data_IF_221031503833
#
_entry.id   IF_221031503833
#
_cell.length_a   1.000
_cell.length_b   1.000
_cell.length_c   1.000
_cell.angle_alpha   90.00
_cell.angle_beta   90.00
_cell.angle_gamma   90.00
#
_symmetry.space_group_name_H-M   'P 1'
#
loop_
_entity.id
_entity.type
_entity.pdbx_description
1 polymer ?
#
# COMPACT_ATOMS: atom_id res chain seq x y z
N UNK A 1 9.97 -16.12 -1.53
CA UNK A 1 9.67 -15.14 -2.83
C UNK A 1 9.27 -13.80 -2.32
N UNK A 2 9.96 -12.65 -3.25
CA UNK A 2 9.44 -11.64 -3.59
C UNK A 2 8.09 -11.13 -3.18
N UNK A 3 7.51 -10.62 -2.56
CA UNK A 3 6.08 -10.67 -2.17
C UNK A 3 5.54 -8.95 -3.39
N UNK A 4 5.17 -9.19 -4.27
CA UNK A 4 4.78 -8.43 -5.35
C UNK A 4 3.91 -6.98 -5.26
N UNK A 5 3.65 -5.69 -4.99
CA UNK A 5 2.45 -5.22 -5.06
C UNK A 5 2.74 -4.32 -6.37
N UNK A 6 0.80 -4.63 -6.34
CA UNK A 6 0.78 -3.68 -8.05
C UNK A 6 0.51 -2.54 -7.18
N UNK A 7 1.02 -1.30 -8.02
CA UNK A 7 0.71 0.10 -7.25
C UNK A 7 0.04 1.24 -8.73
N UNK A 8 -0.31 0.65 -9.64
CA UNK A 8 -0.66 0.99 -10.87
C UNK A 8 -1.14 0.60 -12.31
N UNK A 9 -1.51 1.00 -13.05
CA UNK A 9 -1.52 0.88 -14.55
C UNK A 9 -1.42 1.63 -15.27
N UNK A 10 -0.66 1.35 -16.75
CA UNK A 10 -0.12 1.84 -17.49
C UNK A 10 -1.77 2.57 -18.43
N UNK A 11 -2.09 3.74 -18.87
CA UNK A 11 -3.07 3.80 -19.33
C UNK A 11 -2.98 4.40 -20.77
N UNK A 12 -3.53 5.12 -21.49
CA UNK A 12 -3.23 5.79 -22.90
C UNK A 12 -1.92 6.48 -23.20
N UNK A 13 -1.89 6.34 -24.60
CA UNK A 13 -0.77 7.39 -24.79
C UNK A 13 -0.80 8.71 -24.45
N UNK A 14 -0.41 9.79 -24.62
CA UNK A 14 -0.23 11.44 -24.11
C UNK A 14 0.87 12.39 -25.12
N UNK A 15 0.01 13.25 -25.79
CA UNK A 15 0.59 13.79 -26.80
C UNK A 15 1.45 12.95 -27.99
N UNK A 16 2.12 13.58 -28.43
CA UNK A 16 3.43 12.81 -29.30
C UNK A 16 4.91 12.32 -29.14
N UNK A 17 4.95 13.01 -27.65
CA UNK A 17 6.50 12.55 -27.20
C UNK A 17 6.77 11.76 -26.03
N UNK A 18 6.12 10.85 -26.81
CA UNK A 18 5.91 9.24 -25.82
C UNK A 18 5.73 9.06 -24.28
N UNK A 19 4.96 10.16 -24.42
CA UNK A 19 4.07 9.88 -22.66
C UNK A 19 3.02 9.29 -22.69
N UNK A 20 3.11 8.38 -21.46
CA UNK A 20 2.04 7.77 -21.23
C UNK A 20 1.11 8.12 -19.64
N UNK A 21 -0.22 8.20 -19.59
CA UNK A 21 -0.90 8.06 -18.44
C UNK A 21 -0.32 7.10 -17.63
N UNK A 22 -0.55 6.95 -15.83
CA UNK A 22 -1.07 6.17 -15.01
C UNK A 22 -1.95 6.65 -14.48
N UNK A 23 -3.05 5.14 -14.14
CA UNK A 23 -4.02 4.70 -13.07
C UNK A 23 -3.15 4.44 -11.65
N UNK A 24 -3.04 5.26 -11.00
CA UNK A 24 -2.37 4.76 -9.52
C UNK A 24 -3.62 3.99 -8.81
N UNK A 25 -3.35 2.73 -7.78
CA UNK A 25 -3.67 2.20 -6.62
C UNK A 25 -3.01 2.37 -5.41
N UNK A 26 -2.14 3.39 -5.57
CA UNK A 26 -1.72 3.84 -4.27
C UNK A 26 -2.27 5.02 -3.66
N UNK A 27 -2.24 5.06 -2.74
CA UNK A 27 -2.83 5.96 -1.86
C UNK A 27 -1.98 7.44 -1.95
N UNK A 28 -0.44 7.05 -2.28
CA UNK A 28 0.68 8.17 -2.75
C UNK A 28 1.01 8.50 -4.09
N UNK A 29 0.05 9.29 -4.98
CA UNK A 29 0.51 9.20 -6.33
C UNK A 29 1.57 9.71 -6.94
N UNK A 30 2.38 10.62 -5.77
CA UNK A 30 3.05 11.56 -5.78
C UNK A 30 4.73 10.44 -5.87
N UNK A 31 4.93 9.61 -5.40
CA UNK A 31 5.26 8.58 -5.85
C UNK A 31 6.10 8.25 -7.29
N UNK A 32 5.39 7.87 -8.15
CA UNK A 32 5.21 8.02 -9.29
C UNK A 32 6.41 9.10 -10.04
N UNK A 33 6.23 10.23 -9.74
CA UNK A 33 7.10 11.46 -9.86
C UNK A 33 8.18 11.22 -9.41
N UNK A 34 8.94 10.66 -8.33
CA UNK A 34 9.98 9.84 -7.31
C UNK A 34 11.09 8.51 -8.16
N UNK A 35 9.93 8.30 -8.68
CA UNK A 35 10.59 7.04 -9.58
C UNK A 35 11.63 7.27 -10.61
N UNK A 36 12.71 6.42 -10.23
CA UNK A 36 13.89 6.25 -11.43
C UNK A 36 13.55 4.96 -12.58
N UNK A 37 13.04 4.25 -12.14
CA UNK A 37 12.68 2.93 -12.94
C UNK A 37 11.21 2.34 -12.72
N UNK A 38 10.74 1.89 -13.49
CA UNK A 38 9.51 1.28 -13.35
C UNK A 38 9.34 -0.43 -13.69
N UNK A 39 8.61 -1.51 -13.04
CA UNK A 39 8.82 -2.91 -13.17
C UNK A 39 7.67 -2.82 -13.77
N UNK A 40 7.53 -3.10 -14.97
CA UNK A 40 5.99 -3.42 -15.36
C UNK A 40 5.56 -5.12 -16.16
N UNK A 41 4.87 -5.23 -15.89
CA UNK A 41 3.86 -6.98 -16.43
C UNK A 41 4.33 -7.30 -17.99
N UNK A 42 5.52 -7.85 -18.51
CA UNK A 42 6.08 -8.32 -19.63
C UNK A 42 5.53 -9.77 -19.50
N UNK A 43 4.96 -11.08 -20.89
CA UNK A 43 4.89 -12.35 -20.94
C UNK A 43 4.78 -12.87 -19.86
N UNK A 44 5.75 -13.44 -19.04
CA UNK A 44 6.02 -14.72 -18.02
C UNK A 44 6.73 -13.77 -17.22
N UNK A 45 7.59 -12.71 -16.95
CA UNK A 45 8.64 -11.87 -16.44
C UNK A 45 7.87 -10.14 -16.30
N UNK A 46 8.63 -9.61 -15.29
CA UNK A 46 8.43 -8.27 -15.49
C UNK A 46 9.49 -7.86 -15.94
N UNK A 47 9.28 -6.73 -17.11
CA UNK A 47 10.09 -5.86 -17.41
C UNK A 47 10.96 -4.55 -16.52
N UNK A 48 11.83 -4.18 -16.79
CA UNK A 48 12.60 -2.87 -16.05
C UNK A 48 12.62 -1.86 -16.86
N UNK A 49 11.98 -0.65 -16.91
CA UNK A 49 12.42 0.28 -17.89
C UNK A 49 12.64 1.30 -16.87
N UNK A 50 13.26 1.97 -17.33
CA UNK A 50 14.20 4.13 -16.58
C UNK A 50 13.16 4.78 -17.03
N UNK A 51 12.58 5.26 -16.52
CA UNK A 51 11.88 6.60 -16.54
C UNK A 51 12.61 7.95 -16.72
N UNK A 52 12.64 8.34 -18.01
CA UNK A 52 12.88 10.08 -18.78
C UNK A 52 12.09 11.68 -18.16
N UNK A 53 11.05 10.87 -17.81
CA UNK A 53 10.14 12.41 -17.01
C UNK A 53 8.88 11.81 -16.12
N UNK A 54 8.66 12.28 -15.52
CA UNK A 54 7.54 11.64 -14.72
C UNK A 54 6.67 13.25 -13.91
N UNK A 55 5.65 13.61 -14.45
CA UNK A 55 4.68 14.60 -13.91
C UNK A 55 2.81 14.10 -13.53
N UNK A 56 2.87 14.62 -12.34
CA UNK A 56 1.27 15.60 -12.66
C UNK A 56 0.57 16.71 -12.68
N UNK A 57 -0.17 16.49 -13.28
CA UNK A 57 -1.25 17.40 -13.76
C UNK A 57 -2.95 17.06 -13.79
N UNK A 58 -3.37 17.98 -13.28
CA UNK A 58 -4.87 17.60 -12.98
C UNK A 58 -5.54 16.15 -12.60
N UNK A 59 -4.38 16.00 -11.42
CA UNK A 59 -4.89 14.74 -11.13
C UNK A 59 -4.73 13.32 -11.84
N UNK A 60 -3.77 13.57 -13.00
CA UNK A 60 -3.25 12.54 -13.70
C UNK A 60 -1.59 12.10 -13.84
N UNK A 61 -1.40 11.22 -13.80
CA UNK A 61 0.14 10.88 -13.79
C UNK A 61 0.36 10.92 -15.32
N UNK A 62 1.69 11.48 -16.00
CA UNK A 62 2.06 10.83 -16.64
C UNK A 62 3.82 10.48 -16.96
N UNK A 63 4.05 9.52 -17.27
CA UNK A 63 5.25 8.89 -17.63
C UNK A 63 5.82 9.51 -18.72
N UNK A 64 7.18 9.18 -19.11
CA UNK A 64 7.76 9.10 -20.44
C UNK A 64 9.35 8.36 -19.77
N UNK A 65 9.31 7.15 -20.78
CA UNK A 65 10.40 6.29 -20.51
C UNK A 65 11.49 6.65 -21.31
N UNK A 66 13.01 6.06 -20.94
CA UNK A 66 13.90 6.48 -21.05
C UNK A 66 13.97 5.55 -22.85
N UNK A 67 13.79 6.59 -24.34
CA UNK A 67 13.91 6.10 -25.87
C UNK A 67 12.76 5.84 -26.51
N UNK A 68 11.69 6.29 -25.53
CA UNK A 68 9.99 6.07 -26.16
C UNK A 68 10.23 7.84 -26.32
N UNK A 69 10.37 8.06 -27.50
CA UNK A 69 9.62 9.38 -28.33
C UNK A 69 8.78 9.69 -29.10
N UNK A 70 8.07 8.61 -29.30
CA UNK A 70 6.80 9.08 -30.21
C UNK A 70 5.67 8.49 -29.93
N UNK A 71 4.62 8.68 -29.97
CA UNK A 71 3.19 7.62 -29.66
C UNK A 71 3.31 6.42 -29.94
N UNK A 72 3.59 6.00 -30.89
CA UNK A 72 3.50 4.47 -32.13
C UNK A 72 4.42 3.35 -30.76
N UNK A 73 5.78 4.16 -30.17
CA UNK A 73 6.35 3.41 -29.27
C UNK A 73 5.33 3.33 -27.51
N UNK A 74 5.19 4.67 -27.56
CA UNK A 74 4.45 4.10 -26.49
C UNK A 74 3.07 3.44 -26.40
N UNK A 75 2.44 3.11 -26.97
CA UNK A 75 1.44 2.52 -27.43
C UNK A 75 1.44 1.05 -26.70
N UNK A 76 2.70 0.41 -26.83
CA UNK A 76 2.97 -0.61 -26.42
C UNK A 76 2.92 -0.95 -25.19
N UNK A 77 2.96 0.11 -23.71
CA UNK A 77 3.04 0.36 -22.38
C UNK A 77 1.84 -0.19 -21.88
N UNK A 78 0.31 0.31 -22.99
CA UNK A 78 -0.91 0.42 -22.53
C UNK A 78 -1.18 -0.75 -21.87
N UNK A 79 -1.49 -0.52 -20.58
CA UNK A 79 -2.93 -2.23 -20.19
C UNK A 79 -1.39 -2.74 -19.15
N UNK A 80 -0.26 -2.48 -19.00
CA UNK A 80 0.79 -3.11 -18.73
C UNK A 80 0.51 -2.49 -16.98
N UNK A 81 0.63 -3.24 -16.25
CA UNK A 81 0.81 -3.30 -14.64
C UNK A 81 2.07 -2.97 -14.10
N UNK A 82 2.41 -1.89 -12.61
CA UNK A 82 3.25 -1.65 -12.62
C UNK A 82 3.48 -2.12 -11.10
N UNK A 83 4.48 -2.89 -10.59
CA UNK A 83 5.06 -3.48 -9.69
C UNK A 83 6.10 -2.96 -8.68
N UNK A 84 6.19 -2.90 -7.48
CA UNK A 84 6.93 -2.75 -6.22
C UNK A 84 7.36 -3.81 -5.88
N UNK A 85 9.03 -3.62 -5.21
CA UNK A 85 8.94 -4.70 -4.05
C UNK A 85 8.66 -4.58 -2.48
N UNK A 86 8.21 -5.18 -2.09
CA UNK A 86 7.88 -4.71 -0.21
C UNK A 86 8.87 -4.05 0.08
N UNK A 87 9.88 -3.99 -0.05
CA UNK A 87 10.77 -3.09 0.76
C UNK A 87 11.14 -1.55 -0.36
N UNK A 88 10.53 -1.52 -1.25
CA UNK A 88 10.32 -0.60 -2.20
C UNK A 88 9.37 0.60 -1.91
N UNK A 89 8.61 0.17 -0.90
CA UNK A 89 7.47 0.99 -0.15
C UNK A 89 7.69 2.13 0.30
N UNK A 90 6.80 3.46 0.25
CA UNK A 90 7.43 4.57 0.83
C UNK A 90 8.03 4.50 2.52
N UNK A 91 9.34 4.41 2.69
CA UNK A 91 9.12 4.70 4.17
C UNK A 91 8.03 5.41 5.00
N UNK A 92 7.49 4.97 5.62
CA UNK A 92 6.30 5.45 6.62
C UNK A 92 7.18 6.21 7.71
N UNK A 93 6.60 7.14 8.27
CA UNK A 93 7.27 7.95 9.78
C UNK A 93 6.89 6.77 10.70
N UNK A 94 7.58 6.92 11.87
CA UNK A 94 7.41 5.74 12.96
C UNK A 94 6.13 5.48 13.43
N UNK A 95 5.06 5.01 13.38
CA UNK A 95 4.25 4.73 14.31
C UNK A 95 3.15 4.71 13.14
N UNK A 96 3.62 4.56 11.87
CA UNK A 96 2.55 4.97 10.61
C UNK A 96 2.58 3.26 10.08
N UNK A 97 1.52 2.67 9.74
CA UNK A 97 1.76 1.32 8.97
C UNK A 97 0.77 1.17 7.71
N UNK A 98 0.78 0.82 6.85
CA UNK A 98 -0.19 0.43 5.72
C UNK A 98 -0.86 -0.57 6.39
N UNK A 99 -2.97 -0.30 5.97
CA UNK A 99 -3.29 -1.12 6.80
C UNK A 99 -3.51 -2.40 6.07
N UNK A 100 -3.00 -2.76 4.51
CA UNK A 100 -2.31 -4.33 4.18
C UNK A 100 -1.44 -5.26 5.39
N UNK A 101 -0.66 -4.36 5.58
CA UNK A 101 0.30 -5.29 6.51
C UNK A 101 -0.28 -6.01 8.00
N UNK A 102 -1.41 -4.70 8.29
CA UNK A 102 -1.94 -5.03 9.73
C UNK A 102 -3.03 -5.94 9.76
N UNK A 103 -3.91 -6.22 8.49
CA UNK A 103 -5.28 -6.92 8.16
C UNK A 103 -4.41 -8.59 8.09
N UNK A 104 -5.31 -9.07 8.89
CA UNK A 104 -4.63 -10.38 9.46
C UNK A 104 -4.01 -10.63 10.67
N UNK A 105 -3.57 -9.78 11.09
CA UNK A 105 -2.53 -10.38 12.48
C UNK A 105 -3.43 -10.54 13.47
N UNK A 106 -3.22 -11.48 14.29
CA UNK A 106 -3.34 -11.90 15.86
C UNK A 106 -2.93 -10.97 16.75
N UNK A 107 -3.91 -10.18 17.24
CA UNK A 107 -4.09 -9.64 18.49
C UNK A 107 -4.42 -10.34 19.94
N UNK A 108 -2.99 -9.93 20.60
CA UNK A 108 -2.97 -10.24 22.26
C UNK A 108 -2.65 -9.50 22.98
N UNK A 109 -3.36 -9.59 23.93
CA UNK A 109 -3.53 -8.46 25.17
C UNK A 109 -2.05 -8.79 25.98
N UNK A 110 -1.79 -7.92 27.30
CA UNK A 110 -0.47 -8.02 27.97
C UNK A 110 -0.36 -9.68 28.34
N UNK A 111 -1.05 -10.12 28.50
CA UNK A 111 -0.92 -11.43 29.52
C UNK A 111 -0.86 -12.68 28.09
N UNK A 112 -0.34 -12.11 27.10
CA UNK A 112 -0.57 -13.19 25.87
C UNK A 112 -2.00 -13.84 25.57
N UNK A 113 -2.79 -13.37 25.98
CA UNK A 113 -4.20 -13.89 25.68
C UNK A 113 -4.74 -13.40 24.40
N UNK A 114 -4.96 -14.65 23.64
CA UNK A 114 -5.75 -14.06 21.94
C UNK A 114 -7.06 -13.40 22.06
N UNK A 115 -6.90 -11.98 21.77
CA UNK A 115 -8.48 -10.82 21.95
C UNK A 115 -8.96 -11.78 20.27
N UNK A 116 -8.50 -11.93 19.26
CA UNK A 116 -8.90 -11.90 18.09
C UNK A 116 -8.07 -11.97 16.73
N UNK A 117 -8.64 -11.65 15.90
CA UNK A 117 -7.50 -10.88 14.38
C UNK A 117 -8.34 -9.60 13.84
N UNK A 118 -7.18 -8.77 13.93
CA UNK A 118 -6.93 -7.50 12.96
C UNK A 118 -8.09 -7.99 11.25
N UNK A 119 -9.35 -7.44 11.32
CA UNK A 119 -10.48 -7.77 10.59
C UNK A 119 -10.50 -6.37 9.75
N UNK A 120 -10.19 -5.28 9.71
CA UNK A 120 -10.39 -4.03 9.54
C UNK A 120 -9.93 -2.87 10.15
N UNK A 121 -9.37 -1.83 9.32
CA UNK A 121 -9.12 -0.45 10.15
C UNK A 121 -9.84 0.46 9.45
N UNK A 122 -10.52 1.19 10.44
CA UNK A 122 -11.41 2.63 9.94
C UNK A 122 -10.71 3.63 10.34
N UNK A 123 -10.82 4.68 9.20
CA UNK A 123 -9.95 5.90 9.23
C UNK A 123 -11.11 6.48 10.08
N UNK A 124 -11.91 7.01 11.12
CA UNK A 124 -12.24 7.83 11.21
C UNK A 124 -11.90 9.78 11.16
N UNK A 125 -10.97 10.50 10.58
CA UNK A 125 -10.58 11.29 10.00
C UNK A 125 -9.50 12.09 11.86
N UNK A 126 -9.54 11.39 12.71
CA UNK A 126 -9.35 11.97 14.11
C UNK A 126 -8.31 10.63 14.46
N UNK A 127 -8.19 9.36 14.40
CA UNK A 127 -7.70 8.37 14.11
C UNK A 127 -7.87 7.25 13.55
N UNK A 128 -6.89 6.40 13.74
CA UNK A 128 -7.44 4.96 13.37
C UNK A 128 -7.58 4.52 13.99
N UNK A 129 -9.27 3.26 14.18
CA UNK A 129 -9.44 2.31 14.71
C UNK A 129 -9.06 0.75 14.14
N UNK A 130 -8.79 0.17 14.73
CA UNK A 130 -8.64 -1.37 14.72
C UNK A 130 -9.86 -2.36 15.23
N UNK A 131 -10.38 -2.45 13.68
CA UNK A 131 -12.00 -3.95 14.13
C UNK A 131 -11.17 -4.99 14.40
N UNK A 132 -11.13 -5.62 15.52
CA UNK A 132 -11.08 -6.92 15.80
C UNK A 132 -11.96 -7.86 15.91
N UNK A 133 -11.57 -8.96 15.34
CA UNK A 133 -12.79 -10.07 15.61
C UNK A 133 -12.32 -11.37 15.83
N UNK A 134 -13.00 -11.56 17.12
CA UNK A 134 -13.14 -13.31 17.98
C UNK A 134 -14.20 -14.00 17.04
N UNK A 135 -14.20 -14.30 16.17
CA UNK A 135 -14.97 -15.17 15.56
C UNK A 135 -16.42 -14.30 15.32
N UNK A 136 -17.56 -14.32 15.92
CA UNK A 136 -18.57 -13.27 16.16
C UNK A 136 -18.53 -12.16 16.46
N UNK A 137 -17.77 -11.65 17.30
CA UNK A 137 -17.85 -10.52 17.89
C UNK A 137 -16.88 -9.22 17.30
N UNK A 138 -16.95 -8.16 17.06
CA UNK A 138 -15.89 -7.51 16.74
C UNK A 138 -15.79 -6.25 17.95
N UNK A 139 -14.52 -6.02 18.31
CA UNK A 139 -13.95 -4.95 19.61
C UNK A 139 -12.95 -3.55 18.16
N UNK A 140 -13.57 -2.46 18.93
CA UNK A 140 -12.76 -1.95 18.10
C UNK A 140 -11.99 -0.74 19.28
N UNK A 141 -10.73 -0.80 18.77
CA UNK A 141 -9.40 -0.13 19.38
C UNK A 141 -8.73 1.08 18.92
N UNK A 142 -8.63 1.99 19.57
CA UNK A 142 -8.33 3.55 18.95
C UNK A 142 -6.53 2.86 18.33
N UNK A 143 -6.43 3.10 17.48
CA UNK A 143 -4.76 2.40 17.39
C UNK A 143 -4.03 3.63 17.90
N UNK A 144 -3.78 4.34 18.99
CA UNK A 144 -3.01 5.27 19.57
C UNK A 144 -2.10 4.55 21.00
N UNK A 145 -1.14 5.30 21.35
CA UNK A 145 0.21 4.95 22.00
C UNK A 145 -0.35 4.22 23.26
N UNK A 146 -1.65 4.63 23.77
CA UNK A 146 -1.84 4.21 25.13
C UNK A 146 -2.84 3.02 25.02
N UNK A 147 -3.26 2.46 23.86
CA UNK A 147 -3.83 1.30 23.79
C UNK A 147 -2.90 0.08 22.84
N UNK A 148 -2.59 0.46 22.16
CA UNK A 148 -1.06 -0.28 21.69
C UNK A 148 0.36 -0.40 21.80
N UNK A 149 0.70 -1.44 22.56
CA UNK A 149 1.92 -1.63 23.13
C UNK A 149 2.75 -1.90 22.09
N UNK A 150 2.60 -3.05 20.87
CA UNK A 150 3.48 -3.68 20.04
C UNK A 150 2.68 -3.73 18.49
N UNK A 151 3.28 -3.42 18.03
CA UNK A 151 2.57 -3.68 16.09
C UNK A 151 4.33 -4.22 15.34
N UNK A 152 3.96 -5.80 15.41
CA UNK A 152 4.87 -6.54 14.86
C UNK A 152 4.68 -7.08 13.04
N UNK A 153 4.66 -5.91 12.48
CA UNK A 153 4.07 -6.59 10.66
C UNK A 153 4.65 -7.77 10.31
N UNK A 154 6.06 -7.85 10.56
CA UNK A 154 7.12 -9.10 9.98
C UNK A 154 6.25 -10.30 10.57
N UNK A 155 5.76 -10.40 11.77
CA UNK A 155 5.14 -11.81 12.60
C UNK A 155 4.02 -11.79 12.55
N UNK A 156 3.12 -10.87 11.83
CA UNK A 156 1.60 -10.34 12.15
C UNK A 156 0.95 -10.66 13.20
N UNK A 157 1.45 -9.43 14.66
CA UNK A 157 1.20 -9.75 15.56
C UNK A 157 0.90 -8.25 16.01
N UNK A 158 -0.34 -8.13 16.60
CA UNK A 158 -0.54 -7.08 17.98
C UNK A 158 -0.71 -7.05 19.11
N UNK A 159 0.27 -6.28 19.80
CA UNK A 159 -0.41 -6.71 21.70
C UNK A 159 -1.24 -4.92 21.80
N UNK A 160 -2.11 -5.36 22.30
CA UNK A 160 -2.94 -4.49 22.57
C UNK A 160 -3.10 -4.24 24.45
N UNK A 161 -3.27 -2.88 25.11
CA UNK A 161 -3.46 -2.54 26.71
C UNK A 161 -5.07 -1.91 26.48
N UNK A 162 -5.86 -2.70 25.47
CA UNK A 162 -7.37 -1.72 26.18
C UNK A 162 -7.47 -1.23 27.99
N UNK A 163 -8.42 -0.64 27.46
CA UNK A 163 -8.96 -0.20 29.23
C UNK A 163 -9.94 -0.98 29.59
N UNK A 164 -10.42 -1.70 30.84
CA UNK A 164 -11.54 -2.74 31.31
C UNK A 164 -12.90 -2.11 30.67
N UNK A 165 -13.13 -3.20 30.69
CA UNK A 165 -15.10 -3.19 29.79
C UNK A 165 -14.70 -2.21 27.96
N UNK A 166 -13.42 -2.03 27.41
CA UNK A 166 -13.20 -1.51 26.30
C UNK A 166 -13.35 -2.95 25.07
N UNK A 167 -13.32 -3.90 25.56
CA UNK A 167 -13.43 -5.28 24.62
C UNK A 167 -14.51 -6.39 25.75
N UNK A 168 -15.01 -6.62 24.83
CA UNK A 168 -15.59 -7.78 25.72
C UNK A 168 -14.84 -9.20 25.56
N UNK A 169 -13.88 -9.11 26.71
CA UNK A 169 -13.18 -10.61 27.51
C UNK A 169 -14.77 -11.82 27.52
N UNK A 170 -14.19 -12.38 26.43
CA UNK A 170 -15.13 -14.05 26.92
C UNK A 170 -14.69 -14.76 28.11
#
# INVERSE_FOLDING_TARGET
MKEKILIGVIGRTYGIKGYVTVKSYSDFPERFTAMKEMKLSGGNEEEIFNIEDAYIRNNRIYVKFEGVNSREEAMRFNGKKIFINKDERVNLEEGRYYISDLIDSDVFDKNNQCIGVVKDIINNGATDILVIRDGKTENLVPMVKEFIDIIDTDNKKVVISPIEGMIDAH
#
